data_IF_675855041098
#
_entry.id   IF_675855041098
#
_cell.length_a   1.000
_cell.length_b   1.000
_cell.length_c   1.000
_cell.angle_alpha   90.00
_cell.angle_beta   90.00
_cell.angle_gamma   90.00
#
_symmetry.space_group_name_H-M   'P 1'
#
loop_
_entity.id
_entity.type
_entity.pdbx_description
1 polymer ?
#
# COMPACT_ATOMS: atom_id res chain seq x y z
N UNK A 1 8.39 -0.59 -18.24
CA UNK A 1 8.21 -0.06 -16.95
C UNK A 1 7.74 -1.15 -15.61
N UNK A 2 7.11 -1.78 -16.10
CA UNK A 2 6.94 -2.98 -15.09
C UNK A 2 7.99 -3.97 -14.62
N UNK A 3 8.67 -4.16 -15.08
CA UNK A 3 10.13 -4.40 -14.36
C UNK A 3 10.92 -3.80 -13.74
N UNK A 4 10.68 -2.41 -13.88
CA UNK A 4 11.45 -1.39 -12.41
C UNK A 4 10.41 -1.58 -11.54
N UNK A 5 9.21 -1.27 -11.57
CA UNK A 5 8.75 -1.59 -10.49
C UNK A 5 8.91 -2.92 -9.73
N UNK A 6 8.88 -4.03 -10.14
CA UNK A 6 9.08 -5.34 -9.83
C UNK A 6 10.29 -5.06 -8.75
N UNK A 7 11.22 -4.39 -9.70
CA UNK A 7 12.66 -4.85 -9.01
C UNK A 7 12.81 -3.63 -7.78
N UNK A 8 12.19 -2.36 -7.63
CA UNK A 8 11.71 -1.39 -6.80
C UNK A 8 10.93 -2.54 -5.44
N UNK A 9 9.87 -3.43 -6.13
CA UNK A 9 9.32 -4.20 -5.23
C UNK A 9 9.85 -5.12 -4.44
N UNK A 10 11.07 -5.71 -5.11
CA UNK A 10 12.26 -6.44 -4.62
C UNK A 10 13.03 -6.28 -3.80
N UNK A 11 13.67 -4.81 -3.91
CA UNK A 11 14.71 -4.05 -2.92
C UNK A 11 13.70 -3.41 -1.54
N UNK A 12 12.23 -2.78 -1.85
CA UNK A 12 11.90 -2.93 -1.23
C UNK A 12 11.41 -4.26 0.68
N UNK A 13 10.71 -5.47 -0.16
CA UNK A 13 10.63 -6.47 0.60
C UNK A 13 12.15 -7.10 1.04
N UNK A 14 12.94 -6.95 0.26
CA UNK A 14 14.14 -7.06 1.21
C UNK A 14 14.88 -6.62 2.31
N UNK A 15 14.56 -4.80 1.98
CA UNK A 15 14.57 -4.13 3.26
C UNK A 15 14.00 -4.08 4.22
N UNK A 16 12.47 -4.74 4.39
CA UNK A 16 11.89 -4.81 5.50
C UNK A 16 12.50 -6.21 5.92
N UNK A 17 12.66 -7.17 5.02
CA UNK A 17 13.11 -8.57 5.83
C UNK A 17 14.31 -8.22 6.83
N UNK A 18 15.31 -7.41 6.15
CA UNK A 18 16.48 -6.87 6.71
C UNK A 18 16.32 -6.32 7.96
N UNK A 19 15.13 -5.32 8.27
CA UNK A 19 15.03 -4.25 9.19
C UNK A 19 14.67 -5.42 10.22
N UNK A 20 13.25 -6.81 9.73
CA UNK A 20 12.88 -7.35 10.93
C UNK A 20 13.85 -8.47 11.62
N UNK A 21 14.73 -9.14 10.54
CA UNK A 21 16.17 -9.63 11.28
C UNK A 21 16.99 -9.22 12.45
N UNK A 22 16.82 -7.35 12.32
CA UNK A 22 17.61 -6.47 12.78
C UNK A 22 17.02 -6.23 14.09
N UNK A 23 15.60 -5.93 14.03
CA UNK A 23 15.31 -5.39 15.09
C UNK A 23 13.86 -5.96 15.79
N UNK A 24 13.69 -7.27 15.10
CA UNK A 24 12.67 -8.14 15.53
C UNK A 24 11.25 -7.39 14.87
N UNK A 25 10.66 -8.55 14.62
CA UNK A 25 8.98 -8.64 14.15
C UNK A 25 8.62 -7.21 15.23
N UNK A 26 8.21 -7.35 16.66
CA UNK A 26 7.59 -6.11 17.53
C UNK A 26 7.94 -5.35 17.34
N UNK A 27 9.53 -4.58 16.98
CA UNK A 27 10.05 -3.23 16.32
C UNK A 27 9.74 -2.64 15.12
N UNK A 28 9.37 -3.66 14.16
CA UNK A 28 8.88 -3.74 12.94
C UNK A 28 7.12 -3.28 12.52
N UNK A 29 6.60 -3.93 13.60
CA UNK A 29 5.28 -3.76 13.70
C UNK A 29 4.78 -2.47 14.41
N UNK A 30 6.41 -1.69 15.19
CA UNK A 30 5.87 -0.65 16.26
C UNK A 30 5.86 0.90 15.41
N UNK A 31 5.57 1.59 16.55
CA UNK A 31 5.43 2.70 15.71
C UNK A 31 6.08 3.81 14.65
N UNK A 32 6.94 3.39 14.99
CA UNK A 32 8.04 4.12 14.28
C UNK A 32 7.95 3.92 12.74
N UNK A 33 7.93 2.27 12.71
CA UNK A 33 7.82 2.25 11.28
C UNK A 33 5.85 2.04 10.69
N UNK A 34 5.39 1.78 11.97
CA UNK A 34 3.98 2.57 10.84
C UNK A 34 3.73 3.92 10.82
N UNK A 35 4.41 4.64 11.27
CA UNK A 35 4.58 6.29 10.75
C UNK A 35 5.21 6.22 9.65
N UNK A 36 6.59 5.64 9.55
CA UNK A 36 7.21 5.55 8.14
C UNK A 36 6.22 5.08 7.11
N UNK A 37 5.72 4.21 7.49
CA UNK A 37 4.22 3.38 6.06
C UNK A 37 3.27 3.65 6.61
N UNK A 38 2.35 5.03 7.37
CA UNK A 38 2.01 5.84 7.10
C UNK A 38 2.14 6.58 6.12
N UNK A 39 3.34 7.42 5.90
CA UNK A 39 4.08 8.56 5.19
C UNK A 39 4.36 8.33 3.73
N UNK A 40 4.42 7.01 3.41
CA UNK A 40 4.63 6.35 2.25
C UNK A 40 3.36 6.37 1.61
N UNK A 41 2.36 5.68 2.19
CA UNK A 41 0.89 5.61 1.59
C UNK A 41 0.19 6.93 1.54
N UNK A 42 0.66 7.79 2.37
CA UNK A 42 -0.23 9.40 1.88
C UNK A 42 0.55 10.39 0.61
N UNK A 43 1.82 9.95 0.77
CA UNK A 43 2.52 10.87 -0.44
C UNK A 43 1.96 10.23 -1.90
N UNK A 44 1.79 8.81 -1.37
CA UNK A 44 1.00 7.99 -2.59
C UNK A 44 -0.25 8.79 -3.40
N UNK A 45 -0.87 8.87 -2.08
CA UNK A 45 -2.53 9.06 -2.10
C UNK A 45 -2.29 10.97 -2.81
N UNK A 46 -1.39 11.64 -2.26
CA UNK A 46 -1.36 13.25 -2.63
C UNK A 46 -0.67 13.05 -4.12
N UNK A 47 0.07 12.37 -4.35
CA UNK A 47 0.42 12.26 -6.17
C UNK A 47 -0.55 12.08 -7.31
N UNK A 48 -1.65 10.76 -6.54
CA UNK A 48 -2.55 10.51 -7.40
C UNK A 48 -3.59 11.63 -7.33
N UNK A 49 -3.96 12.29 -6.80
CA UNK A 49 -4.76 13.72 -5.95
C UNK A 49 -4.07 14.92 -7.13
N UNK A 50 -2.92 14.91 -6.74
CA UNK A 50 -2.06 15.86 -7.75
C UNK A 50 -2.12 16.02 -9.33
N UNK A 51 -2.09 14.85 -9.75
CA UNK A 51 -2.72 14.35 -10.79
C UNK A 51 -3.19 14.07 -11.39
N UNK A 52 -4.44 14.61 -10.69
CA UNK A 52 -5.69 14.29 -11.06
C UNK A 52 -6.57 13.09 -11.69
N UNK A 53 -5.46 12.14 -11.09
CA UNK A 53 -6.06 10.35 -11.46
C UNK A 53 -7.27 10.07 -10.13
N UNK A 54 -7.40 10.38 -8.94
CA UNK A 54 -8.15 10.34 -7.86
C UNK A 54 -8.57 11.73 -7.83
N UNK A 55 -10.17 12.27 -7.70
CA UNK A 55 -10.59 13.09 -7.05
C UNK A 55 -12.06 12.83 -6.03
N UNK A 56 -11.85 13.53 -5.06
CA UNK A 56 -13.12 13.11 -4.16
C UNK A 56 -12.80 12.78 -2.83
N UNK A 57 -13.30 12.55 -2.05
CA UNK A 57 -13.49 12.37 -0.49
C UNK A 57 -14.20 11.09 -0.18
N UNK A 58 -14.91 10.32 -1.58
CA UNK A 58 -15.55 9.19 -1.23
C UNK A 58 -15.20 7.85 -1.21
N UNK A 59 -16.08 6.67 -0.61
CA UNK A 59 -15.53 5.74 -0.58
C UNK A 59 -14.74 5.04 -2.20
N UNK A 60 -15.31 5.69 -3.24
CA UNK A 60 -15.01 5.47 -4.79
C UNK A 60 -13.95 6.12 -5.04
N UNK A 61 -13.43 6.79 -4.67
CA UNK A 61 -12.40 7.62 -4.65
C UNK A 61 -11.30 7.21 -4.11
N UNK A 62 -11.31 6.68 -2.66
CA UNK A 62 -10.74 6.00 -2.15
C UNK A 62 -10.22 4.61 -2.28
N UNK A 63 -11.01 3.49 -3.21
CA UNK A 63 -10.93 2.04 -3.66
C UNK A 63 -10.14 2.27 -4.93
N UNK A 64 -10.47 3.44 -5.72
CA UNK A 64 -9.99 3.93 -6.93
C UNK A 64 -7.88 4.39 -6.36
N UNK A 65 -8.29 5.09 -5.55
CA UNK A 65 -6.59 4.87 -4.81
C UNK A 65 -5.90 4.04 -4.59
N UNK A 66 -6.43 2.88 -4.16
CA UNK A 66 -5.72 1.67 -3.57
C UNK A 66 -6.27 0.65 -4.90
N UNK A 67 -6.54 1.09 -5.86
CA UNK A 67 -6.36 0.26 -7.39
C UNK A 67 -5.19 0.41 -7.86
N UNK A 68 -4.77 1.85 -7.88
CA UNK A 68 -3.86 2.35 -8.24
C UNK A 68 -2.36 2.64 -7.67
N UNK A 69 -2.30 2.09 -6.06
CA UNK A 69 -1.51 2.64 -5.11
C UNK A 69 -0.46 1.00 -5.51
N UNK A 70 0.73 1.22 -4.74
CA UNK A 70 1.97 -0.38 -4.35
C UNK A 70 0.99 -1.66 -4.29
N UNK A 71 -0.36 -1.63 -3.54
CA UNK A 71 -1.04 -2.80 -3.50
C UNK A 71 -1.23 -3.21 -4.46
N UNK A 72 -2.47 -2.50 -5.22
CA UNK A 72 -3.14 -2.61 -6.53
C UNK A 72 -2.30 -3.34 -7.98
N UNK A 73 -0.79 -2.49 -7.96
CA UNK A 73 0.22 -2.85 -8.53
C UNK A 73 0.76 -4.45 -8.26
N UNK A 74 1.30 -4.40 -6.81
CA UNK A 74 2.46 -5.82 -6.14
C UNK A 74 1.28 -7.29 -5.81
N UNK A 75 0.63 -6.84 -5.33
CA UNK A 75 -0.36 -7.72 -4.88
C UNK A 75 -2.03 -8.17 -5.01
N UNK A 76 -2.37 -9.17 -5.54
CA UNK A 76 -3.95 -9.47 -5.95
C UNK A 76 -4.85 -8.83 -4.75
N UNK A 77 -4.96 -7.58 -4.61
CA UNK A 77 -6.12 -7.39 -4.23
C UNK A 77 -7.90 -7.40 -4.54
N UNK A 78 -8.77 -7.46 -3.15
CA UNK A 78 -9.85 -7.55 -3.70
C UNK A 78 -10.65 -6.31 -2.46
N UNK A 79 -11.47 -4.90 -3.48
CA UNK A 79 -11.45 -4.18 -2.75
C UNK A 79 -12.82 -4.24 -2.71
N UNK A 80 -14.13 -4.23 -1.82
CA UNK A 80 -15.56 -4.02 -1.79
C UNK A 80 -15.92 -3.17 -1.01
N UNK A 81 -17.10 -2.43 -1.52
CA UNK A 81 -17.60 -1.09 -0.64
C UNK A 81 -18.54 -1.73 0.00
N UNK A 82 -18.69 -1.69 1.50
CA UNK A 82 -19.60 -1.65 2.23
C UNK A 82 -20.58 -0.92 2.24
N UNK A 83 -20.33 0.12 2.57
CA UNK A 83 -21.35 1.38 2.67
C UNK A 83 -20.65 2.54 2.03
N UNK A 84 -21.09 3.70 2.37
CA UNK A 84 -20.90 5.00 1.85
C UNK A 84 -19.12 5.93 2.94
N UNK A 85 -18.99 4.69 4.09
CA UNK A 85 -18.01 5.22 4.74
C UNK A 85 -17.08 3.94 4.93
N UNK A 86 -17.21 2.72 4.28
CA UNK A 86 -16.65 1.50 4.67
C UNK A 86 -16.03 0.93 3.76
N UNK A 87 -15.25 0.19 3.27
CA UNK A 87 -14.60 -0.46 2.42
C UNK A 87 -13.54 -1.78 3.16
N UNK A 88 -14.01 -2.86 2.81
CA UNK A 88 -13.50 -4.06 2.65
C UNK A 88 -12.32 -4.31 1.61
N UNK A 89 -10.54 -4.95 2.50
CA UNK A 89 -9.37 -5.13 1.33
C UNK A 89 -9.36 -6.19 2.13
N UNK A 90 -9.37 -6.70 0.61
CA UNK A 90 -8.49 -8.37 1.14
C UNK A 90 -6.93 -8.93 0.33
N UNK A 91 -6.30 -9.25 0.78
CA UNK A 91 -4.90 -10.13 0.00
C UNK A 91 -5.48 -11.20 -0.58
N UNK A 92 -5.38 -11.74 -1.76
CA UNK A 92 -5.55 -13.18 -2.38
C UNK A 92 -4.31 -13.07 -2.67
N UNK A 93 -4.41 -14.50 -3.16
CA UNK A 93 -3.09 -15.72 -3.38
C UNK A 93 -1.91 -15.25 -2.84
N UNK A 94 -1.73 -14.96 -1.29
CA UNK A 94 -0.73 -14.78 -1.15
C UNK A 94 0.11 -15.64 -1.07
N UNK A 95 1.66 -15.66 -1.62
CA UNK A 95 2.35 -16.82 -1.58
C UNK A 95 3.49 -16.47 -0.08
N UNK A 96 3.28 -17.71 0.72
CA UNK A 96 3.72 -17.86 1.80
C UNK A 96 5.57 -17.57 1.76
#
# INVERSE_FOLDING_TARGET
MKNLAYTFNWGWLRSERLAIEKYGLDAFMGEEFLKLFRGFGSRQAKKLVELSIVTGNDVDSIIRGLQLSHWGLFEDIKLEKLSQKVIRMRTINCSL
#
